data_IF_052482375572
#
_entry.id   IF_052482375572
#
_cell.length_a   1.000
_cell.length_b   1.000
_cell.length_c   1.000
_cell.angle_alpha   90.00
_cell.angle_beta   90.00
_cell.angle_gamma   90.00
#
_symmetry.space_group_name_H-M   'P 1'
#
loop_
_entity.id
_entity.type
_entity.pdbx_description
1 polymer ?
#
# COMPACT_ATOMS: atom_id res chain seq x y z
N UNK A 1 -14.13 9.61 -18.86
CA UNK A 1 -14.44 7.61 -19.11
C UNK A 1 -12.70 6.81 -19.13
N UNK A 2 -12.89 6.32 -17.78
CA UNK A 2 -12.04 5.23 -17.61
C UNK A 2 -13.19 4.13 -17.84
N UNK A 3 -12.40 3.01 -18.86
CA UNK A 3 -12.96 1.65 -18.83
C UNK A 3 -12.58 1.13 -17.96
N UNK A 4 -13.50 1.04 -16.83
CA UNK A 4 -13.35 -0.48 -16.31
C UNK A 4 -13.42 -1.40 -16.78
N UNK A 5 -11.81 -2.21 -17.14
CA UNK A 5 -12.06 -3.33 -17.91
C UNK A 5 -11.95 -4.55 -16.90
N UNK A 6 -13.83 -4.60 -17.38
CA UNK A 6 -14.30 -5.64 -16.68
C UNK A 6 -13.32 -6.95 -17.47
N UNK A 7 -13.12 -7.94 -16.84
CA UNK A 7 -12.32 -9.06 -17.11
C UNK A 7 -12.68 -9.85 -18.77
N UNK A 8 -12.62 -9.02 -19.80
CA UNK A 8 -13.37 -9.87 -21.16
C UNK A 8 -12.46 -10.66 -21.59
N UNK A 9 -12.70 -11.89 -21.13
CA UNK A 9 -12.03 -12.98 -21.64
C UNK A 9 -12.26 -13.08 -23.19
N UNK A 10 -11.17 -12.88 -23.94
CA UNK A 10 -10.95 -12.74 -25.44
C UNK A 10 -11.11 -13.98 -26.04
N UNK A 11 -12.34 -14.71 -26.57
CA UNK A 11 -12.38 -15.56 -27.39
C UNK A 11 -12.45 -15.40 -28.80
N UNK A 12 -10.67 -15.65 -29.42
CA UNK A 12 -9.99 -15.77 -30.47
C UNK A 12 -10.95 -17.30 -30.87
N UNK A 13 -11.51 -17.11 -31.76
CA UNK A 13 -12.13 -17.80 -32.46
C UNK A 13 -11.44 -18.10 -34.00
N UNK A 14 -10.28 -18.94 -33.60
CA UNK A 14 -9.60 -19.40 -35.10
C UNK A 14 -10.62 -20.65 -35.88
N UNK A 15 -11.12 -20.22 -36.96
CA UNK A 15 -11.64 -21.16 -37.94
C UNK A 15 -10.92 -21.73 -39.03
N UNK A 16 -10.30 -22.81 -38.11
CA UNK A 16 -9.22 -23.50 -39.31
C UNK A 16 -10.06 -24.50 -39.79
N UNK A 17 -10.29 -25.60 -41.08
CA UNK A 17 -11.07 -26.18 -41.46
C UNK A 17 -11.16 -27.59 -40.94
N UNK A 18 -10.51 -27.58 -39.78
CA UNK A 18 -10.57 -28.82 -38.67
C UNK A 18 -10.40 -28.90 -37.13
N UNK A 19 -11.71 -28.81 -36.82
CA UNK A 19 -11.68 -28.72 -35.38
C UNK A 19 -11.83 -27.57 -34.61
N UNK A 20 -12.50 -27.02 -33.93
CA UNK A 20 -12.92 -25.93 -32.93
C UNK A 20 -12.00 -25.65 -31.99
N UNK A 21 -10.46 -25.01 -32.07
CA UNK A 21 -9.64 -24.98 -31.02
C UNK A 21 -9.79 -23.68 -30.43
N UNK A 22 -10.55 -23.93 -29.02
CA UNK A 22 -10.46 -22.79 -28.08
C UNK A 22 -8.92 -22.34 -27.55
N UNK A 23 -8.63 -21.63 -27.80
CA UNK A 23 -7.03 -21.22 -26.94
C UNK A 23 -7.35 -20.20 -25.97
N UNK A 24 -7.18 -20.60 -24.86
CA UNK A 24 -7.13 -19.77 -23.38
C UNK A 24 -5.64 -18.90 -23.36
N UNK A 25 -5.40 -17.57 -24.23
CA UNK A 25 -4.81 -16.60 -23.83
C UNK A 25 -5.28 -15.79 -22.16
N UNK A 26 -4.08 -16.59 -21.09
CA UNK A 26 -4.04 -15.45 -20.97
C UNK A 26 -2.94 -14.20 -20.48
N UNK A 27 -3.71 -13.46 -20.84
CA UNK A 27 -2.89 -12.36 -20.50
C UNK A 27 -2.09 -12.24 -19.04
N UNK A 28 -0.80 -11.84 -18.82
CA UNK A 28 -0.32 -12.16 -17.87
C UNK A 28 -0.70 -10.89 -17.13
N UNK A 29 -1.34 -10.91 -15.85
CA UNK A 29 -1.87 -9.76 -14.92
C UNK A 29 -0.08 -8.77 -14.72
N UNK A 30 -0.09 -8.20 -15.25
CA UNK A 30 1.45 -6.74 -15.05
C UNK A 30 1.00 -6.00 -13.72
N UNK A 31 1.73 -6.26 -12.85
CA UNK A 31 1.44 -5.01 -11.81
C UNK A 31 0.34 -3.84 -12.33
N UNK A 32 -0.63 -3.71 -11.05
CA UNK A 32 -1.56 -3.05 -11.13
C UNK A 32 -1.66 -1.59 -10.57
N UNK A 33 -0.09 -0.94 -10.01
CA UNK A 33 0.19 0.24 -9.54
C UNK A 33 1.24 0.30 -10.32
N UNK A 34 0.91 1.56 -10.86
CA UNK A 34 2.12 2.64 -11.46
C UNK A 34 2.70 3.69 -11.64
N UNK A 35 3.42 3.93 -11.34
CA UNK A 35 4.24 5.63 -11.38
C UNK A 35 3.25 6.71 -11.43
N UNK A 36 2.07 7.35 -10.83
CA UNK A 36 1.27 8.21 -11.32
C UNK A 36 -0.36 7.83 -10.59
N UNK A 37 -0.52 6.68 -9.77
CA UNK A 37 -1.67 6.24 -9.44
C UNK A 37 -1.39 6.91 -7.74
N UNK A 38 -2.29 7.46 -7.07
CA UNK A 38 -2.67 8.13 -5.84
C UNK A 38 -1.89 6.88 -4.46
N UNK A 39 -1.58 7.86 -3.52
CA UNK A 39 -0.70 7.46 -2.40
C UNK A 39 -0.80 8.73 -1.42
N UNK A 40 -0.79 8.12 -0.28
CA UNK A 40 -0.73 9.07 0.92
C UNK A 40 0.03 8.96 1.87
N UNK A 41 1.59 9.09 1.53
CA UNK A 41 2.85 9.18 1.90
C UNK A 41 3.58 10.81 1.31
N UNK A 42 4.46 10.46 1.58
CA UNK A 42 5.81 11.61 1.16
C UNK A 42 5.68 11.75 -0.13
N UNK A 43 6.28 10.54 -0.87
CA UNK A 43 5.70 10.04 -2.16
C UNK A 43 5.98 8.51 -2.28
N UNK A 44 5.63 7.93 -3.34
CA UNK A 44 5.72 6.77 -3.58
C UNK A 44 7.63 5.85 -3.63
N UNK A 45 7.57 4.90 -2.82
CA UNK A 45 9.21 4.13 -2.86
C UNK A 45 8.63 2.95 -3.78
N UNK A 46 9.09 3.12 -4.65
CA UNK A 46 8.90 1.84 -6.14
C UNK A 46 9.86 1.23 -6.04
N UNK A 47 10.21 -0.07 -6.54
CA UNK A 47 11.74 -1.18 -6.31
C UNK A 47 12.56 -0.53 -7.34
N UNK A 48 13.66 -0.29 -6.50
CA UNK A 48 14.80 -0.06 -7.29
C UNK A 48 15.51 -1.45 -8.37
N UNK A 49 15.89 -0.87 -9.31
CA UNK A 49 15.66 -1.90 -10.49
C UNK A 49 17.55 -2.06 -10.16
N UNK A 50 17.70 -3.48 -9.78
CA UNK A 50 19.13 -4.09 -9.57
C UNK A 50 19.39 -3.87 -8.57
N UNK A 51 18.78 -3.45 -7.41
CA UNK A 51 18.81 -3.22 -6.18
C UNK A 51 19.30 -4.28 -5.07
N UNK A 52 19.00 -4.42 -3.86
CA UNK A 52 18.87 -5.00 -2.32
C UNK A 52 17.66 -5.39 -2.43
N UNK A 53 18.00 -7.15 -2.04
CA UNK A 53 16.47 -7.75 -1.73
C UNK A 53 16.56 -7.96 0.14
N UNK A 54 16.40 -7.17 1.10
CA UNK A 54 16.62 -7.34 2.56
C UNK A 54 15.62 -8.04 2.90
N UNK A 55 16.69 -9.35 3.26
CA UNK A 55 15.99 -10.80 4.07
C UNK A 55 15.19 -10.26 5.17
N UNK A 56 14.26 -11.10 5.53
CA UNK A 56 13.45 -10.91 6.83
C UNK A 56 14.23 -12.12 7.82
N UNK A 57 15.24 -12.70 7.72
CA UNK A 57 15.65 -13.57 8.34
C UNK A 57 15.50 -13.88 9.70
N UNK A 58 14.13 -14.57 9.70
CA UNK A 58 13.55 -14.86 11.19
C UNK A 58 12.92 -13.48 11.82
N UNK A 59 13.25 -11.96 11.38
CA UNK A 59 12.94 -10.93 12.06
C UNK A 59 11.89 -10.35 11.36
N UNK A 60 12.19 -9.20 11.53
CA UNK A 60 11.09 -7.88 10.83
C UNK A 60 11.70 -6.75 10.48
N UNK A 61 11.01 -6.35 9.27
CA UNK A 61 12.05 -4.88 8.79
C UNK A 61 10.84 -4.19 9.27
N UNK A 62 11.35 -2.68 9.00
CA UNK A 62 10.39 -1.48 8.96
C UNK A 62 11.29 -0.53 8.30
N UNK A 63 10.30 0.33 7.83
CA UNK A 63 10.80 1.51 6.77
C UNK A 63 9.75 3.10 7.47
N UNK A 64 10.08 3.90 7.83
CA UNK A 64 9.28 4.92 7.49
C UNK A 64 8.84 5.92 6.38
N UNK A 65 7.49 6.37 6.86
CA UNK A 65 6.99 7.69 5.87
C UNK A 65 5.84 8.40 6.42
N UNK A 66 6.54 10.12 5.85
CA UNK A 66 5.50 10.60 6.30
C UNK A 66 4.15 11.16 5.76
N UNK A 67 3.06 10.63 6.40
CA UNK A 67 1.58 10.95 6.07
C UNK A 67 1.54 12.51 5.00
N UNK A 68 0.81 12.20 3.90
CA UNK A 68 0.37 13.25 3.37
C UNK A 68 -0.92 13.93 3.27
N UNK A 69 -1.49 12.96 3.77
CA UNK A 69 -3.07 13.60 3.96
C UNK A 69 -3.67 12.23 5.26
N UNK A 70 -4.45 13.19 5.68
CA UNK A 70 -5.14 12.38 7.33
C UNK A 70 -5.88 11.61 6.54
N UNK A 71 -6.29 10.34 7.70
CA UNK A 71 -7.15 9.76 7.10
C UNK A 71 -7.08 7.82 7.07
N UNK A 72 -7.65 7.10 6.74
CA UNK A 72 -7.10 5.73 6.60
C UNK A 72 -6.01 5.37 5.88
N UNK A 73 -5.24 4.38 6.66
CA UNK A 73 -4.37 3.11 5.34
C UNK A 73 -4.72 2.68 5.09
N UNK A 74 -5.65 2.41 3.68
CA UNK A 74 -6.54 1.94 3.25
C UNK A 74 -6.34 0.08 2.90
N UNK A 75 -5.25 0.68 1.89
CA UNK A 75 -3.94 -0.04 1.34
C UNK A 75 -2.77 0.05 1.77
N UNK A 76 -2.30 -1.19 1.17
CA UNK A 76 -0.35 -1.84 1.55
C UNK A 76 0.07 -2.21 0.18
N UNK A 77 0.96 -1.57 -0.50
CA UNK A 77 1.97 -2.28 -1.74
C UNK A 77 2.94 -2.22 -1.07
N UNK A 78 3.80 -3.37 -1.62
CA UNK A 78 5.10 -3.59 -1.26
C UNK A 78 5.79 -4.82 -2.05
N UNK A 79 7.12 -4.78 -2.10
CA UNK A 79 7.80 -5.36 -3.39
C UNK A 79 8.66 -6.93 -2.82
N UNK A 80 8.75 -7.70 -3.07
CA UNK A 80 9.20 -8.77 -1.86
C UNK A 80 10.04 -9.52 -3.78
N UNK A 81 10.99 -10.63 -3.31
CA UNK A 81 11.74 -11.60 -3.77
C UNK A 81 11.69 -12.97 -2.87
N UNK A 82 12.23 -13.92 -3.44
CA UNK A 82 12.66 -15.42 -2.50
C UNK A 82 13.94 -15.48 -3.28
N UNK A 83 14.85 -15.54 -2.34
CA UNK A 83 16.26 -15.79 -3.11
C UNK A 83 16.30 -17.11 -4.05
N UNK A 84 17.60 -17.31 -5.09
CA UNK A 84 17.19 -17.61 -6.30
C UNK A 84 16.13 -18.06 -6.60
N UNK A 85 15.37 -17.25 -6.83
CA UNK A 85 14.53 -17.83 -7.54
C UNK A 85 12.98 -18.76 -7.06
N UNK A 86 13.52 -19.32 -5.59
CA UNK A 86 12.53 -20.30 -5.34
C UNK A 86 11.91 -19.50 -4.11
N UNK A 87 10.68 -19.23 -5.43
CA UNK A 87 9.25 -18.67 -4.71
C UNK A 87 8.20 -19.64 -3.45
N UNK A 88 8.00 -19.63 -2.57
CA UNK A 88 7.40 -20.46 -1.50
C UNK A 88 5.76 -19.19 -1.25
N UNK A 89 5.07 -20.24 -1.11
CA UNK A 89 3.75 -19.63 -0.67
C UNK A 89 3.51 -18.57 0.39
N UNK A 90 3.40 -17.74 0.64
CA UNK A 90 2.70 -16.69 2.12
C UNK A 90 1.65 -17.18 2.54
N UNK A 91 2.06 -18.02 3.95
CA UNK A 91 0.55 -18.64 4.96
C UNK A 91 -0.55 -17.32 5.72
N UNK A 92 0.87 -16.30 6.20
CA UNK A 92 -0.14 -14.95 6.88
C UNK A 92 1.42 -14.01 6.44
N UNK A 93 1.53 -12.89 6.83
CA UNK A 93 2.10 -11.74 6.81
C UNK A 93 1.70 -10.90 8.33
N UNK A 94 2.25 -10.71 9.29
CA UNK A 94 1.93 -9.41 10.21
C UNK A 94 2.45 -8.07 9.40
N UNK A 95 1.49 -6.85 9.93
CA UNK A 95 1.64 -5.68 9.24
C UNK A 95 2.01 -4.66 10.80
N UNK A 96 2.81 -4.01 11.06
CA UNK A 96 2.49 -2.67 12.17
C UNK A 96 2.44 -1.73 11.95
N UNK A 97 1.92 -0.73 12.42
CA UNK A 97 2.09 0.76 12.11
C UNK A 97 2.47 1.03 13.66
N UNK A 98 3.69 1.89 13.58
CA UNK A 98 4.31 2.33 14.90
C UNK A 98 4.57 4.12 14.75
N UNK A 99 4.42 4.62 15.88
CA UNK A 99 4.81 6.08 15.97
C UNK A 99 6.88 6.24 15.92
N UNK A 100 6.91 7.37 15.52
CA UNK A 100 8.21 7.38 15.35
C UNK A 100 9.20 8.04 16.64
N UNK A 101 10.17 7.44 16.84
CA UNK A 101 11.20 8.13 17.81
C UNK A 101 12.59 8.43 16.79
N UNK A 102 12.24 9.55 16.54
CA UNK A 102 13.77 10.27 15.69
C UNK A 102 14.85 10.27 16.65
N UNK A 103 14.93 9.66 17.81
CA UNK A 103 16.27 9.53 18.27
C UNK A 103 16.15 8.00 19.28
N UNK A 104 16.04 6.94 18.50
CA UNK A 104 16.03 5.88 19.22
C UNK A 104 16.76 5.38 20.20
N UNK A 105 17.09 4.58 20.42
CA UNK A 105 18.28 4.23 21.81
C UNK A 105 19.34 3.93 21.34
N UNK A 106 19.89 3.51 19.88
CA UNK A 106 21.26 3.83 19.76
C UNK A 106 21.52 4.88 19.04
N UNK A 107 20.58 5.92 18.81
CA UNK A 107 20.83 7.49 18.13
C UNK A 107 20.44 7.75 16.59
N UNK A 108 19.79 6.50 16.16
CA UNK A 108 19.01 6.78 14.56
C UNK A 108 17.57 6.50 15.24
N UNK A 109 17.04 6.93 13.85
CA UNK A 109 15.29 7.10 14.08
C UNK A 109 14.88 5.84 13.99
N UNK A 110 13.41 5.27 14.80
CA UNK A 110 12.86 4.47 14.76
C UNK A 110 11.90 3.88 14.98
N UNK A 111 10.83 2.93 15.00
CA UNK A 111 9.39 2.22 15.77
C UNK A 111 9.61 2.40 16.88
N UNK A 112 8.62 3.57 18.02
CA UNK A 112 8.69 3.28 19.14
C UNK A 112 7.53 2.71 19.72
N UNK A 113 6.39 3.24 19.74
CA UNK A 113 5.13 2.86 20.29
C UNK A 113 4.24 2.12 18.92
N UNK A 114 3.70 1.02 19.31
CA UNK A 114 2.64 -0.12 18.56
C UNK A 114 1.50 0.77 17.97
N UNK A 115 0.46 1.34 17.34
CA UNK A 115 -0.43 2.08 17.22
C UNK A 115 -1.18 0.95 16.74
N UNK A 116 -0.89 0.24 15.44
CA UNK A 116 -2.06 -0.68 15.09
C UNK A 116 -1.40 -1.70 14.41
N UNK A 117 -1.73 -3.01 14.46
CA UNK A 117 -1.06 -4.32 14.01
C UNK A 117 -2.29 -5.43 13.04
N UNK A 118 -2.19 -6.23 12.65
CA UNK A 118 -2.76 -6.61 12.06
C UNK A 118 -2.09 -8.00 11.33
N UNK A 119 -3.27 -9.28 11.17
CA UNK A 119 -2.19 -10.34 10.58
C UNK A 119 -3.54 -10.72 9.53
N UNK A 120 -2.56 -10.81 8.13
CA UNK A 120 -3.63 -10.94 6.71
C UNK A 120 -2.55 -11.77 6.26
N UNK A 121 -3.76 -13.16 5.56
CA UNK A 121 -3.82 -14.41 5.35
C UNK A 121 -3.68 -14.34 3.58
N UNK A 122 -3.41 -15.50 2.93
CA UNK A 122 -3.33 -16.08 1.60
C UNK A 122 -4.68 -15.43 1.24
N UNK A 123 -6.05 -15.00 2.01
CA UNK A 123 -7.12 -14.84 1.10
C UNK A 123 -6.97 -13.31 1.17
N UNK A 124 -5.67 -12.63 1.97
CA UNK A 124 -5.97 -11.18 2.14
C UNK A 124 -5.24 -10.23 1.04
N UNK A 125 -4.71 -11.35 0.79
CA UNK A 125 -3.58 -10.82 -0.66
C UNK A 125 -3.56 -10.96 -2.05
N UNK A 126 -2.76 -10.28 -2.28
CA UNK A 126 -2.78 -10.60 -4.05
C UNK A 126 -1.40 -10.26 -4.48
N UNK A 127 -0.96 -11.42 -5.17
CA UNK A 127 0.44 -11.70 -5.42
C UNK A 127 0.72 -11.30 -6.81
N UNK A 128 1.19 -10.28 -7.06
CA UNK A 128 1.17 -9.98 -8.65
C UNK A 128 3.22 -9.86 -9.48
N UNK A 129 3.27 -10.56 -10.11
CA UNK A 129 4.69 -11.08 -10.66
C UNK A 129 5.07 -9.97 -11.49
N UNK A 130 6.33 -9.17 -11.49
CA UNK A 130 6.89 -8.24 -12.03
C UNK A 130 7.70 -8.52 -13.30
N UNK A 131 8.22 -7.40 -14.04
CA UNK A 131 9.13 -7.83 -14.99
C UNK A 131 10.70 -8.14 -14.39
N UNK A 132 11.37 -9.18 -14.84
CA UNK A 132 12.37 -9.86 -14.22
C UNK A 132 13.52 -8.87 -14.54
N UNK A 133 14.60 -8.81 -13.44
CA UNK A 133 14.94 -7.84 -13.21
C UNK A 133 16.70 -8.89 -12.32
N UNK A 134 17.78 -8.37 -12.58
CA UNK A 134 18.95 -9.36 -11.93
C UNK A 134 19.07 -8.01 -10.39
N UNK A 135 19.29 -9.32 -9.30
CA UNK A 135 19.25 -8.25 -8.11
C UNK A 135 20.47 -9.54 -7.30
N UNK A 136 20.77 -8.39 -6.34
CA UNK A 136 21.52 -8.71 -5.21
C UNK A 136 20.31 -9.42 -4.01
N UNK A 137 20.71 -10.46 -3.04
CA UNK A 137 20.20 -10.19 -2.27
C UNK A 137 21.06 -10.14 -0.77
N UNK A 138 20.53 -9.44 0.10
CA UNK A 138 21.39 -9.15 1.89
C UNK A 138 20.61 -9.47 3.03
N UNK A 139 21.33 -10.02 3.81
CA UNK A 139 21.12 -10.52 5.27
C UNK A 139 21.50 -9.51 6.30
N UNK A 140 20.41 -8.46 6.46
CA UNK A 140 21.52 -7.40 7.48
C UNK A 140 21.95 -8.02 8.80
N UNK A 141 21.41 -9.12 9.31
CA UNK A 141 21.23 -9.83 10.90
C UNK A 141 22.69 -10.98 10.39
N UNK A 142 23.52 -11.36 9.41
CA UNK A 142 24.62 -11.88 9.20
C UNK A 142 25.64 -10.63 8.69
N UNK A 143 25.04 -9.38 8.27
CA UNK A 143 26.15 -9.22 7.33
C UNK A 143 26.02 -9.82 5.76
N UNK A 144 25.80 -10.85 5.47
CA UNK A 144 25.87 -11.38 4.03
C UNK A 144 25.45 -11.27 3.04
N UNK A 145 26.22 -10.80 2.23
CA UNK A 145 25.07 -10.75 0.49
C UNK A 145 25.94 -11.63 -0.52
N UNK A 146 25.15 -11.58 -1.44
CA UNK A 146 25.26 -11.95 -3.16
C UNK A 146 25.03 -10.96 -4.22
N UNK A 147 25.50 -10.66 -4.28
CA UNK A 147 25.50 -9.82 -5.98
C UNK A 147 24.98 -10.73 -7.04
N UNK A 148 23.93 -10.55 -8.01
CA UNK A 148 23.41 -10.95 -8.72
C UNK A 148 22.82 -12.33 -8.86
N UNK A 149 22.00 -12.54 -7.60
CA UNK A 149 21.43 -14.02 -6.95
C UNK A 149 20.25 -14.51 -7.68
N UNK A 150 19.43 -13.24 -8.00
CA UNK A 150 17.90 -14.11 -8.64
C UNK A 150 17.21 -12.50 -9.81
N UNK A 151 16.11 -13.24 -10.63
CA UNK A 151 15.41 -12.36 -11.59
C UNK A 151 14.05 -12.05 -11.29
N UNK A 152 13.45 -12.59 -10.25
CA UNK A 152 11.69 -12.83 -10.41
C UNK A 152 11.57 -11.47 -8.90
N UNK A 153 10.69 -10.89 -8.95
CA UNK A 153 10.05 -9.85 -8.15
C UNK A 153 8.72 -9.53 -8.35
N UNK A 154 7.98 -9.20 -6.73
CA UNK A 154 6.65 -9.41 -6.92
C UNK A 154 6.23 -8.50 -5.89
N UNK A 155 5.12 -7.57 -6.33
CA UNK A 155 4.37 -6.73 -6.01
C UNK A 155 3.11 -7.81 -4.62
N UNK A 156 3.04 -7.29 -3.29
CA UNK A 156 2.06 -7.97 -2.65
C UNK A 156 1.23 -6.70 -2.72
N UNK A 157 -0.25 -6.79 -2.72
CA UNK A 157 -1.13 -5.62 -2.23
C UNK A 157 -1.95 -6.43 -1.14
N UNK A 158 -2.26 -5.49 -0.21
CA UNK A 158 -3.15 -5.42 0.93
C UNK A 158 -4.10 -4.62 0.81
N UNK A 159 -5.77 -4.74 0.42
CA UNK A 159 -6.70 -3.73 -0.56
C UNK A 159 -7.82 -4.01 0.59
N UNK A 160 -8.61 -2.97 0.72
CA UNK A 160 -9.76 -2.93 1.49
C UNK A 160 -9.39 -3.52 2.82
N UNK A 161 -8.26 -2.67 3.65
CA UNK A 161 -7.87 -3.58 4.82
C UNK A 161 -9.18 -2.96 5.78
N UNK A 162 -9.87 -3.91 6.23
CA UNK A 162 -11.19 -3.10 7.46
C UNK A 162 -9.99 -2.89 8.65
N UNK A 163 -10.98 -2.11 9.29
CA UNK A 163 -10.72 -1.57 10.73
C UNK A 163 -8.96 -1.10 10.42
N UNK A 164 -8.79 -0.39 9.20
CA UNK A 164 -7.73 0.25 9.07
C UNK A 164 -6.72 1.50 10.19
N UNK A 165 -5.93 1.83 10.25
CA UNK A 165 -5.16 2.59 10.94
C UNK A 165 -5.48 4.43 10.70
N UNK A 166 -5.87 5.38 11.44
CA UNK A 166 -5.59 6.81 10.55
C UNK A 166 -5.03 7.24 11.08
N UNK A 167 -4.06 7.69 9.76
CA UNK A 167 -3.08 8.49 10.02
C UNK A 167 -3.54 9.72 9.97
N UNK A 168 -2.53 10.65 10.46
CA UNK A 168 -2.81 12.25 10.40
C UNK A 168 -1.35 13.09 9.57
N UNK A 169 -1.92 13.74 8.99
CA UNK A 169 -0.73 14.68 7.71
C UNK A 169 -0.22 15.02 8.78
N UNK A 170 1.07 15.09 7.96
CA UNK A 170 2.53 15.31 8.16
C UNK A 170 3.19 15.16 9.63
N UNK A 171 2.80 13.74 10.25
CA UNK A 171 3.16 12.84 11.08
C UNK A 171 3.98 11.94 10.39
N UNK A 172 4.84 11.52 10.78
CA UNK A 172 5.72 9.94 10.57
C UNK A 172 5.36 8.94 11.08
N UNK A 173 5.54 7.86 10.79
CA UNK A 173 5.21 6.55 11.08
C UNK A 173 6.31 5.77 10.55
N UNK A 174 6.17 4.55 11.33
CA UNK A 174 6.80 3.17 10.73
C UNK A 174 5.79 2.04 10.41
N UNK A 175 6.19 1.58 8.93
CA UNK A 175 5.72 0.36 8.19
C UNK A 175 6.64 -0.91 8.73
N UNK A 176 5.94 -1.64 9.96
CA UNK A 176 7.08 -3.15 10.00
C UNK A 176 6.30 -4.02 9.29
N UNK A 177 6.76 -5.05 8.49
CA UNK A 177 6.56 -6.36 8.02
C UNK A 177 7.36 -7.11 8.50
N UNK A 178 6.48 -8.56 9.07
CA UNK A 178 6.81 -9.53 9.27
C UNK A 178 6.59 -10.49 9.08
N UNK A 179 7.04 -11.57 8.03
CA UNK A 179 6.77 -12.39 7.17
C UNK A 179 7.02 -14.45 8.57
N UNK A 180 7.00 -14.06 9.39
CA UNK A 180 6.98 -14.88 10.91
C UNK A 180 8.31 -15.90 10.70
N UNK A 181 8.08 -17.07 10.18
CA UNK A 181 8.88 -18.25 10.16
C UNK A 181 9.49 -18.36 8.69
N UNK A 182 8.48 -17.96 7.91
CA UNK A 182 8.75 -17.69 6.10
C UNK A 182 10.10 -17.02 5.88
N UNK A 183 11.51 -18.64 5.39
CA UNK A 183 12.93 -18.05 5.05
C UNK A 183 12.93 -17.08 3.24
N UNK A 184 13.37 -17.11 3.51
CA UNK A 184 14.47 -16.64 2.27
C UNK A 184 13.41 -15.91 1.31
N UNK A 185 12.71 -14.78 1.88
CA UNK A 185 11.98 -13.64 1.70
C UNK A 185 12.57 -12.49 1.98
N UNK A 186 12.58 -11.13 0.81
CA UNK A 186 13.25 -10.20 0.41
C UNK A 186 12.39 -8.89 0.71
N UNK A 187 12.46 -8.03 1.32
CA UNK A 187 11.60 -6.67 0.80
C UNK A 187 13.00 -5.83 0.14
N UNK A 188 11.98 -5.43 -1.66
CA UNK A 188 12.97 -4.64 -2.05
C UNK A 188 13.42 -3.22 -1.91
N UNK A 189 14.52 -3.03 -2.05
CA UNK A 189 14.76 -1.35 -1.64
C UNK A 189 14.32 -0.55 -2.91
N UNK A 190 14.21 0.64 -2.36
CA UNK A 190 13.94 1.49 -3.57
C UNK A 190 15.00 2.63 -3.31
N UNK A 191 15.30 3.68 -5.10
CA UNK A 191 16.23 4.48 -5.02
C UNK A 191 15.40 5.67 -4.58
N UNK A 192 14.19 5.78 -4.26
CA UNK A 192 13.52 7.12 -3.32
C UNK A 192 13.91 6.73 -1.97
N UNK A 193 15.10 7.58 -1.54
CA UNK A 193 15.46 8.01 -0.58
C UNK A 193 14.75 8.72 0.60
N UNK A 194 14.15 8.45 1.32
CA UNK A 194 13.45 9.67 2.15
C UNK A 194 13.55 9.63 4.13
N UNK A 195 14.01 10.62 4.27
CA UNK A 195 14.03 10.54 5.47
C UNK A 195 15.51 9.82 6.36
N UNK A 196 15.31 9.09 7.08
CA UNK A 196 16.53 7.75 7.39
C UNK A 196 16.25 6.27 6.95
N UNK A 197 17.53 5.70 7.56
CA UNK A 197 17.46 4.91 6.93
C UNK A 197 16.79 3.59 7.25
N UNK A 198 16.34 2.32 6.48
CA UNK A 198 15.27 1.58 7.20
C UNK A 198 15.75 0.79 8.01
N UNK A 199 15.09 -0.01 8.61
CA UNK A 199 15.57 -0.73 10.05
C UNK A 199 15.23 -2.58 10.12
N UNK A 200 16.07 -3.25 10.50
CA UNK A 200 15.75 -4.52 10.93
C UNK A 200 15.69 -4.79 12.48
N UNK A 201 14.76 -6.12 13.15
CA UNK A 201 14.83 -5.93 14.53
C UNK A 201 15.89 -7.27 15.13
N UNK A 202 16.61 -6.76 15.59
CA UNK A 202 17.99 -7.82 16.37
C UNK A 202 17.76 -7.30 17.91
N UNK A 203 17.13 -8.41 18.60
CA UNK A 203 16.45 -8.02 19.65
C UNK A 203 17.26 -7.92 20.64
N UNK A 204 17.59 -6.73 21.40
CA UNK A 204 16.03 -5.89 21.83
C UNK A 204 15.83 -4.44 21.15
N UNK A 205 16.78 -4.75 19.63
CA UNK A 205 16.82 -3.16 19.24
C UNK A 205 16.83 -3.24 17.63
N UNK A 206 16.20 -1.94 17.00
CA UNK A 206 16.33 -1.87 15.76
C UNK A 206 17.70 -1.83 15.08
N UNK A 207 18.09 -2.00 14.22
CA UNK A 207 19.06 -1.69 13.81
C UNK A 207 18.96 -0.89 12.50
N UNK A 208 20.01 0.15 11.74
CA UNK A 208 19.95 -0.02 10.42
C UNK A 208 20.03 -0.39 9.28
N UNK A 209 19.18 -0.36 8.52
CA UNK A 209 19.83 -1.50 7.53
C UNK A 209 20.71 -0.58 6.55
N UNK A 210 21.99 -0.76 6.24
CA UNK A 210 22.50 -0.13 5.15
C UNK A 210 23.34 -0.30 4.26
N UNK A 211 23.60 0.05 2.49
CA UNK A 211 24.17 -0.74 1.33
C UNK A 211 25.46 -1.45 2.13
N UNK A 212 25.46 -2.97 1.44
CA UNK A 212 26.60 -3.90 2.32
C UNK A 212 28.07 -3.43 1.41
N UNK A 213 27.68 -3.19 0.43
CA UNK A 213 29.23 -2.62 0.04
C UNK A 213 29.54 -1.01 0.10
N UNK A 214 28.47 -0.16 -0.14
CA UNK A 214 28.74 1.54 -0.07
C UNK A 214 28.57 2.22 1.16
N UNK A 215 27.93 1.35 2.26
CA UNK A 215 27.86 1.76 3.59
C UNK A 215 26.70 2.96 3.25
N UNK A 216 25.87 2.84 2.35
CA UNK A 216 24.93 3.89 1.84
C UNK A 216 23.58 3.81 2.76
N UNK A 217 22.75 5.05 2.91
CA UNK A 217 21.28 4.24 3.15
C UNK A 217 20.84 3.32 2.38
N UNK A 218 19.61 2.57 2.69
CA UNK A 218 19.00 2.01 2.45
C UNK A 218 17.69 2.02 2.56
N UNK A 219 16.76 2.54 1.66
CA UNK A 219 15.25 2.34 1.92
C UNK A 219 14.27 1.50 1.67
N UNK A 220 13.08 1.03 1.93
CA UNK A 220 12.82 -0.26 1.43
C UNK A 220 11.25 0.24 0.50
N UNK A 221 10.68 -0.53 -0.37
CA UNK A 221 9.95 -0.18 -1.70
C UNK A 221 8.57 -0.63 -1.28
N UNK A 222 7.48 0.61 -0.76
CA UNK A 222 5.87 0.41 -0.36
C UNK A 222 5.75 1.74 -1.12
N UNK A 223 3.91 1.47 -0.92
CA UNK A 223 3.30 2.27 -0.99
C UNK A 223 1.84 2.60 -0.20
N UNK A 224 1.51 3.39 0.69
CA UNK A 224 0.10 3.88 1.05
C UNK A 224 -0.72 4.45 0.47
N UNK A 225 -1.93 3.82 -0.18
CA UNK A 225 -3.15 4.62 -0.49
C UNK A 225 -4.02 4.72 0.66
N UNK A 226 -5.31 5.69 0.01
CA UNK A 226 -6.78 5.21 0.70
C UNK A 226 -6.88 5.07 -0.51
N UNK A 227 -8.79 4.72 -0.45
CA UNK A 227 -9.61 4.28 -1.68
C UNK A 227 -11.14 4.76 -1.40
N UNK A 228 -11.59 5.60 -2.36
CA UNK A 228 -12.77 5.84 -2.46
C UNK A 228 -13.44 4.67 -2.93
N UNK A 229 -15.12 3.98 -2.54
CA UNK A 229 -15.65 2.99 -2.93
C UNK A 229 -16.19 2.77 -4.06
N UNK A 230 -16.05 3.97 -4.85
CA UNK A 230 -16.78 4.49 -5.97
C UNK A 230 -15.61 5.30 -6.78
N UNK A 231 -15.68 4.93 -8.15
CA UNK A 231 -15.09 5.20 -9.40
C UNK A 231 -15.27 6.35 -9.73
N UNK A 232 -15.75 7.62 -9.19
CA UNK A 232 -16.72 8.60 -9.28
C UNK A 232 -15.21 9.65 -9.64
N UNK A 233 -13.87 9.76 -8.65
CA UNK A 233 -12.65 9.68 -9.44
C UNK A 233 -13.15 11.68 -8.05
N UNK A 234 -13.75 11.33 -7.29
CA UNK A 234 -14.30 12.93 -6.44
C UNK A 234 -14.45 12.02 -5.25
N UNK A 235 -14.67 12.69 -4.22
CA UNK A 235 -15.18 11.75 -2.48
C UNK A 235 -16.95 13.00 -2.61
N UNK A 236 -17.86 12.06 -2.16
CA UNK A 236 -19.03 12.57 -1.86
C UNK A 236 -19.95 11.96 -2.33
N UNK A 237 -19.96 10.77 -2.64
CA UNK A 237 -21.03 9.28 -2.54
C UNK A 237 -21.16 8.91 -1.64
N UNK A 238 -21.64 9.25 -0.48
CA UNK A 238 -21.47 9.06 1.19
C UNK A 238 -22.02 7.56 0.98
N UNK A 239 -22.96 7.85 0.94
CA UNK A 239 -24.76 6.29 0.58
C UNK A 239 -23.80 5.44 -0.51
N UNK A 240 -22.90 5.83 -0.72
CA UNK A 240 -22.23 4.49 -1.85
C UNK A 240 -23.37 4.14 -3.00
N UNK A 241 -24.03 4.95 -3.78
CA UNK A 241 -24.96 5.10 -4.53
C UNK A 241 -24.64 4.59 -6.07
N UNK A 242 -23.72 5.33 -6.13
CA UNK A 242 -22.74 5.62 -7.59
C UNK A 242 -23.00 6.87 -8.26
N UNK A 243 -22.06 7.28 -9.11
CA UNK A 243 -22.79 8.29 -9.96
C UNK A 243 -22.38 9.91 -9.17
N UNK A 244 -21.82 9.77 -8.25
CA UNK A 244 -21.25 10.68 -7.51
C UNK A 244 -22.03 11.50 -6.76
N UNK A 245 -21.88 12.75 -6.41
CA UNK A 245 -22.21 13.67 -5.08
C UNK A 245 -23.83 13.90 -5.17
N UNK A 246 -24.81 13.46 -4.69
CA UNK A 246 -26.15 13.93 -4.46
C UNK A 246 -26.83 14.34 -3.20
N UNK A 247 -28.23 14.51 -3.12
CA UNK A 247 -29.02 14.93 -2.11
C UNK A 247 -29.19 13.86 -0.88
N UNK A 248 -29.21 12.72 -1.52
CA UNK A 248 -29.21 11.54 -0.90
C UNK A 248 -27.79 11.66 0.18
N UNK A 249 -26.64 11.97 -0.35
CA UNK A 249 -25.18 11.71 0.41
C UNK A 249 -25.37 12.59 1.56
N UNK A 250 -25.72 14.10 1.46
CA UNK A 250 -25.53 14.89 2.27
C UNK A 250 -26.99 14.30 3.15
N UNK A 251 -28.33 13.99 3.03
CA UNK A 251 -29.10 13.43 4.24
C UNK A 251 -28.71 12.01 4.61
N UNK A 252 -27.16 11.50 3.97
CA UNK A 252 -26.68 9.91 4.70
C UNK A 252 -25.78 11.32 5.97
N UNK A 253 -25.26 11.45 5.44
CA UNK A 253 -23.89 12.25 6.03
C UNK A 253 -24.81 13.10 7.31
N UNK A 254 -25.56 13.77 7.57
CA UNK A 254 -26.37 14.49 8.55
C UNK A 254 -26.82 13.51 9.41
N UNK A 255 -27.53 12.22 8.81
CA UNK A 255 -27.90 10.95 9.82
C UNK A 255 -26.76 10.65 10.33
N UNK A 256 -25.50 10.34 9.73
CA UNK A 256 -24.86 9.90 10.72
C UNK A 256 -24.09 10.64 11.80
N UNK A 257 -23.63 12.02 11.04
CA UNK A 257 -22.92 13.03 12.12
C UNK A 257 -24.34 13.47 13.48
N UNK A 258 -25.44 13.80 13.33
CA UNK A 258 -26.13 14.44 14.23
C UNK A 258 -27.48 13.15 14.59
N UNK A 259 -27.40 12.26 13.78
CA UNK A 259 -28.57 10.76 14.40
C UNK A 259 -28.11 9.73 14.71
N UNK A 260 -26.74 9.42 14.59
CA UNK A 260 -26.23 8.16 14.97
C UNK A 260 -26.63 6.75 13.83
N UNK A 261 -26.88 7.42 12.75
CA UNK A 261 -27.06 7.00 11.26
C UNK A 261 -25.95 5.55 11.57
N UNK A 262 -25.85 5.06 10.52
CA UNK A 262 -25.04 4.23 9.53
C UNK A 262 -23.46 5.06 9.47
N UNK A 263 -22.17 4.42 10.06
CA UNK A 263 -21.08 4.76 9.56
C UNK A 263 -21.13 5.35 7.60
N UNK A 264 -20.69 5.99 6.82
CA UNK A 264 -20.17 5.90 5.64
C UNK A 264 -19.97 4.84 5.41
N UNK A 265 -20.07 4.11 4.28
CA UNK A 265 -19.62 2.35 3.55
C UNK A 265 -17.94 2.81 3.25
N UNK A 266 -17.55 3.86 3.02
CA UNK A 266 -16.25 4.52 3.09
C UNK A 266 -15.45 5.86 3.61
N UNK A 267 -14.64 5.52 4.20
CA UNK A 267 -14.21 6.24 5.42
C UNK A 267 -13.77 8.31 4.21
N UNK A 268 -13.26 8.15 2.98
CA UNK A 268 -13.23 9.27 2.27
C UNK A 268 -14.20 9.61 1.38
N UNK A 269 -15.25 8.72 1.64
CA UNK A 269 -16.79 9.76 0.50
C UNK A 269 -17.57 10.09 1.37
N UNK A 270 -16.89 9.72 3.20
CA UNK A 270 -17.88 10.76 3.92
C UNK A 270 -17.17 11.73 4.22
N UNK A 271 -15.76 11.74 4.61
CA UNK A 271 -14.73 12.98 4.39
C UNK A 271 -14.39 13.73 3.74
N UNK A 272 -15.56 14.54 2.80
CA UNK A 272 -15.90 15.10 1.48
C UNK A 272 -14.57 16.18 1.58
N UNK A 273 -13.88 16.92 2.61
CA UNK A 273 -13.31 18.07 2.44
C UNK A 273 -11.66 17.68 2.46
N UNK A 274 -11.61 16.18 2.76
CA UNK A 274 -10.10 15.72 2.31
C UNK A 274 -9.74 15.60 4.24
N UNK A 275 -10.16 16.38 5.09
CA UNK A 275 -9.60 16.50 6.43
C UNK A 275 -8.82 15.60 7.39
N UNK A 276 -9.42 14.50 7.05
CA UNK A 276 -9.05 13.22 7.75
C UNK A 276 -9.78 13.07 8.88
N UNK A 277 -11.48 13.39 8.93
CA UNK A 277 -12.61 13.42 9.65
C UNK A 277 -14.09 13.65 9.49
N UNK A 278 -14.81 13.16 9.51
CA UNK A 278 -16.10 13.23 9.04
C UNK A 278 -16.45 14.26 10.04
N UNK A 279 -17.12 15.23 9.72
CA UNK A 279 -18.13 15.66 11.00
C UNK A 279 -18.77 17.28 9.97
N UNK A 280 -19.18 18.20 10.53
CA UNK A 280 -20.40 19.33 10.07
C UNK A 280 -19.46 19.77 8.94
N UNK A 281 -18.25 20.13 8.48
CA UNK A 281 -17.78 20.92 7.74
C UNK A 281 -17.56 19.74 6.46
N UNK A 282 -17.84 18.35 6.39
CA UNK A 282 -18.02 17.78 5.19
C UNK A 282 -19.76 17.70 4.60
N UNK A 283 -20.53 17.53 5.58
CA UNK A 283 -21.58 18.22 5.42
C UNK A 283 -22.56 19.40 4.45
N UNK A 284 -21.62 20.57 5.02
CA UNK A 284 -21.40 21.80 4.62
C UNK A 284 -20.80 22.11 3.21
N UNK A 285 -19.64 21.57 3.07
CA UNK A 285 -18.98 21.63 1.66
C UNK A 285 -20.00 20.71 0.66
N UNK A 286 -20.30 19.45 0.98
CA UNK A 286 -21.11 18.84 0.33
C UNK A 286 -22.65 19.69 -0.33
N UNK A 287 -22.82 20.26 0.68
CA UNK A 287 -24.29 21.16 0.55
C UNK A 287 -23.89 22.47 -0.51
N UNK A 288 -22.79 23.08 0.01
CA UNK A 288 -22.11 24.62 -1.21
C UNK A 288 -21.79 23.54 -2.60
N UNK A 289 -21.19 22.63 -2.77
CA UNK A 289 -21.05 22.10 -4.00
C UNK A 289 -22.42 21.47 -4.58
N UNK A 290 -23.57 20.72 -4.05
CA UNK A 290 -24.48 20.48 -4.90
C UNK A 290 -25.23 21.49 -5.32
N UNK A 291 -25.58 22.78 -3.97
CA UNK A 291 -26.59 23.73 -4.23
C UNK A 291 -26.27 25.33 -5.04
N UNK A 292 -24.86 25.01 -4.49
CA UNK A 292 -24.39 26.78 -4.71
C UNK A 292 -23.35 27.02 -5.43
N UNK A 293 -22.68 25.78 -6.13
CA UNK A 293 -21.28 25.95 -7.33
C UNK A 293 -20.32 26.18 -6.52
N UNK A 294 -20.39 25.57 -5.44
CA UNK A 294 -19.31 25.79 -4.86
C UNK A 294 -17.94 24.80 -5.13
N UNK A 295 -16.88 24.61 -4.50
CA UNK A 295 -15.59 23.92 -4.81
C UNK A 295 -15.97 22.41 -4.71
N UNK A 296 -15.36 21.58 -6.10
CA UNK A 296 -15.72 20.15 -5.86
C UNK A 296 -14.91 19.76 -4.15
N UNK A 297 -15.60 18.38 -3.92
CA UNK A 297 -15.08 17.68 -3.10
C UNK A 297 -13.08 16.97 -3.20
N UNK A 298 -12.65 16.88 -2.01
CA UNK A 298 -11.32 16.76 -2.53
C UNK A 298 -11.52 15.62 -3.75
N UNK A 299 -10.36 14.98 -4.34
CA UNK A 299 -9.90 14.03 -4.91
C UNK A 299 -10.51 13.07 -4.31
N UNK A 300 -10.29 11.39 -4.81
CA UNK A 300 -10.51 10.35 -4.04
C UNK A 300 -8.32 10.30 -4.49
N UNK A 301 -8.41 9.95 -3.51
CA UNK A 301 -7.02 9.25 -2.73
C UNK A 301 -6.47 7.84 -3.68
#
# INVERSE_FOLDING_TARGET
MRTVLLKVILIAIVAGAFGLVITWTATPAWADWWLGDDYKMHYPQTPKPGGWDVEFSSSRLADDWMCSETGPVSDIRFWISWMDDMVQPIDDIRIGIWSNDPSGPLGWSVPDILLWERIFTSSDITIVEWEPDLQGWYDPSSGSFMPDNHLRRFQINIEEIQDPYIQEEDVIYWLEIDFGPLPFVGWKETDQHWNDDAVFWYSPFWWEVRDPIEGTSIDLAFVITGYCCNDDGMRGDVDNSGGGPNIADVVYLVKFIFFGGPPPPCFEEGDVDGSGSINIADAVHLVQFIFFGGPPPAPCP
#
